data_IF_918619913842
#
_entry.id   IF_918619913842
#
_cell.length_a   1.000
_cell.length_b   1.000
_cell.length_c   1.000
_cell.angle_alpha   90.00
_cell.angle_beta   90.00
_cell.angle_gamma   90.00
#
_symmetry.space_group_name_H-M   'P 1'
#
loop_
_entity.id
_entity.type
_entity.pdbx_description
1 polymer ?
#
# COMPACT_ATOMS: atom_id res chain seq x y z
N UNK A 1 33.62 -38.42 23.76
CA UNK A 1 33.13 -37.75 22.88
C UNK A 1 31.69 -37.55 21.69
N UNK A 2 31.66 -36.34 21.85
CA UNK A 2 30.32 -35.72 20.95
C UNK A 2 28.89 -37.27 21.18
N UNK A 3 28.26 -35.66 21.15
CA UNK A 3 26.38 -35.88 20.88
C UNK A 3 25.42 -34.73 21.20
N UNK A 4 25.91 -34.14 21.61
CA UNK A 4 24.73 -33.00 21.46
C UNK A 4 23.95 -33.04 20.36
N UNK A 5 22.65 -32.76 20.41
CA UNK A 5 21.15 -33.19 19.90
C UNK A 5 20.85 -31.52 20.08
N UNK A 6 21.04 -30.61 18.53
CA UNK A 6 20.69 -29.57 18.83
C UNK A 6 19.21 -29.83 18.02
N UNK A 7 18.22 -29.32 18.97
CA UNK A 7 17.04 -29.18 18.25
C UNK A 7 16.05 -28.64 19.46
N UNK A 8 15.46 -27.71 19.75
CA UNK A 8 14.05 -27.69 20.36
C UNK A 8 14.25 -27.40 21.74
N UNK A 9 14.88 -26.10 22.37
CA UNK A 9 13.69 -25.60 23.54
C UNK A 9 14.78 -23.63 23.40
N UNK A 10 13.93 -22.96 22.45
CA UNK A 10 14.52 -21.71 22.73
C UNK A 10 12.89 -21.30 21.76
N UNK A 11 12.07 -21.34 22.67
CA UNK A 11 10.70 -19.99 22.11
C UNK A 11 10.20 -19.69 23.75
N UNK A 12 10.27 -19.04 24.23
CA UNK A 12 9.68 -18.30 25.16
C UNK A 12 9.90 -17.14 25.32
N UNK A 13 10.42 -16.08 24.70
CA UNK A 13 11.32 -14.73 24.97
C UNK A 13 10.57 -13.59 24.16
N UNK A 14 8.92 -13.49 23.98
CA UNK A 14 8.68 -11.88 23.66
C UNK A 14 7.37 -11.69 24.10
N UNK A 15 8.08 -10.90 24.82
CA UNK A 15 7.32 -9.62 26.10
C UNK A 15 6.25 -9.28 25.25
N UNK A 16 4.99 -9.69 25.86
CA UNK A 16 3.32 -9.02 25.79
C UNK A 16 3.59 -7.65 25.93
N UNK A 17 3.91 -6.55 25.37
CA UNK A 17 3.92 -4.81 25.47
C UNK A 17 2.50 -4.20 25.20
N UNK A 18 1.86 -4.72 26.67
CA UNK A 18 0.43 -4.59 27.00
C UNK A 18 0.09 -3.28 26.17
N UNK A 19 -0.75 -2.99 25.18
CA UNK A 19 -1.34 -1.44 24.40
C UNK A 19 -2.79 -1.74 25.53
N UNK A 20 -2.88 0.16 25.49
CA UNK A 20 -3.53 0.62 26.55
C UNK A 20 -5.24 0.63 25.84
N UNK A 21 -5.80 0.77 27.00
CA UNK A 21 -7.23 1.70 27.31
C UNK A 21 -8.17 1.49 26.49
N UNK A 22 -9.20 0.80 26.99
CA UNK A 22 -10.62 0.68 26.90
C UNK A 22 -11.26 2.10 26.39
N UNK A 23 -11.98 2.58 25.82
CA UNK A 23 -12.52 3.74 25.72
C UNK A 23 -14.23 3.48 25.99
N UNK A 24 -14.64 3.68 26.95
CA UNK A 24 -15.98 3.35 27.22
C UNK A 24 -17.09 3.48 26.07
N UNK A 25 -18.13 2.75 25.38
CA UNK A 25 -19.43 3.26 24.98
C UNK A 25 -20.19 4.07 25.74
N UNK A 26 -20.57 5.55 25.80
CA UNK A 26 -20.96 6.27 26.24
C UNK A 26 -22.36 6.35 26.08
N UNK A 27 -23.05 5.83 27.01
CA UNK A 27 -24.76 5.10 26.67
C UNK A 27 -25.34 6.86 26.75
N UNK A 28 -26.13 7.04 26.19
CA UNK A 28 -27.06 8.13 26.32
C UNK A 28 -28.24 7.94 25.92
N UNK A 29 -29.15 7.45 27.20
CA UNK A 29 -30.82 7.22 27.50
C UNK A 29 -31.10 9.17 27.43
N UNK A 30 -31.89 9.38 26.73
CA UNK A 30 -33.23 10.40 27.38
C UNK A 30 -34.24 9.87 26.68
N UNK A 31 -35.32 9.51 27.53
CA UNK A 31 -36.88 9.16 27.37
C UNK A 31 -37.55 10.12 27.11
N UNK A 32 -38.15 10.14 26.11
CA UNK A 32 -40.17 10.95 26.33
C UNK A 32 -40.66 10.68 25.18
N UNK A 33 -41.88 10.76 25.22
CA UNK A 33 -42.91 9.89 24.32
C UNK A 33 -43.42 11.17 23.34
N UNK A 34 -44.79 10.84 22.70
CA UNK A 34 -45.15 11.35 22.01
C UNK A 34 -45.25 11.30 20.75
N UNK A 35 -46.00 11.01 19.59
CA UNK A 35 -46.61 10.78 18.89
C UNK A 35 -47.10 12.52 17.88
N UNK A 36 -46.85 12.11 16.22
CA UNK A 36 -47.39 12.67 15.13
C UNK A 36 -46.84 14.07 15.08
N UNK A 37 -46.25 13.99 13.50
CA UNK A 37 -46.13 14.78 12.30
C UNK A 37 -45.71 14.56 11.65
N UNK A 38 -46.36 14.20 10.40
CA UNK A 38 -46.11 14.36 9.18
C UNK A 38 -46.08 15.83 8.39
N UNK A 39 -44.46 15.98 7.70
CA UNK A 39 -44.15 16.76 6.98
C UNK A 39 -43.40 16.23 5.75
N UNK A 40 -43.19 15.83 5.02
CA UNK A 40 -42.57 16.38 3.45
C UNK A 40 -41.31 16.40 2.87
N UNK A 41 -40.90 15.83 2.23
CA UNK A 41 -39.44 15.75 1.45
C UNK A 41 -38.61 17.08 1.81
N UNK A 42 -37.54 17.26 1.78
CA UNK A 42 -36.34 17.51 0.49
C UNK A 42 -35.22 17.06 0.35
N UNK A 43 -34.65 17.39 -1.03
CA UNK A 43 -33.69 16.92 -1.53
C UNK A 43 -32.10 17.44 -0.46
N UNK A 44 -31.46 16.32 0.58
CA UNK A 44 -30.59 16.38 1.20
C UNK A 44 -29.26 16.03 -0.27
N UNK A 45 -29.07 16.82 -1.06
CA UNK A 45 -27.86 16.60 -2.34
C UNK A 45 -26.32 16.20 -1.16
N UNK A 46 -25.83 15.42 -0.85
CA UNK A 46 -24.91 14.89 -0.15
C UNK A 46 -23.68 15.97 -0.27
N UNK A 47 -23.95 17.10 0.25
CA UNK A 47 -22.74 17.77 -0.15
C UNK A 47 -20.89 17.04 0.29
N UNK A 48 -20.67 17.52 -1.29
CA UNK A 48 -18.70 16.92 -0.86
C UNK A 48 -18.43 17.54 0.04
N UNK A 49 -17.76 16.72 0.91
CA UNK A 49 -16.69 17.32 2.07
C UNK A 49 -15.82 17.98 1.11
N UNK A 50 -15.76 19.35 1.02
CA UNK A 50 -15.13 20.44 0.99
C UNK A 50 -13.56 19.95 1.57
N UNK A 51 -12.28 19.26 0.39
CA UNK A 51 -11.16 18.48 0.75
C UNK A 51 -10.54 20.54 1.51
N UNK A 52 -10.33 20.49 2.70
CA UNK A 52 -9.26 21.31 3.63
C UNK A 52 -8.23 20.83 2.69
N UNK A 53 -7.94 21.73 2.06
CA UNK A 53 -6.61 22.06 1.23
C UNK A 53 -5.26 22.26 3.08
N UNK A 54 -5.53 21.25 3.55
CA UNK A 54 -4.68 21.30 4.96
C UNK A 54 -3.09 21.16 4.33
N UNK A 55 -2.36 22.06 5.17
CA UNK A 55 -0.88 22.23 5.42
C UNK A 55 0.17 20.96 5.56
N UNK A 56 -0.41 19.64 6.27
CA UNK A 56 -0.22 18.74 6.11
C UNK A 56 -0.92 17.33 5.78
N UNK A 57 -0.42 16.09 5.82
CA UNK A 57 -1.19 14.81 5.88
C UNK A 57 -2.55 14.55 6.64
N UNK A 58 -3.48 14.20 6.23
CA UNK A 58 -4.55 13.31 7.50
C UNK A 58 -3.55 12.69 7.81
N UNK A 59 -4.35 11.79 8.87
CA UNK A 59 -3.92 10.28 9.63
C UNK A 59 -3.75 9.19 8.61
N UNK A 60 -5.13 9.49 7.80
CA UNK A 60 -5.06 8.03 7.26
C UNK A 60 -4.13 8.12 5.54
N UNK A 61 -4.02 9.32 5.00
CA UNK A 61 -3.21 9.92 3.84
C UNK A 61 -1.77 9.15 4.82
N UNK A 62 -1.47 9.45 6.01
CA UNK A 62 0.08 9.50 6.06
C UNK A 62 0.33 7.70 6.43
N UNK A 63 -1.10 7.42 6.93
CA UNK A 63 -1.19 5.93 7.01
C UNK A 63 -0.90 4.61 5.68
N UNK A 64 -2.01 5.72 5.09
CA UNK A 64 -1.68 4.88 3.21
C UNK A 64 -0.19 4.89 3.17
N UNK A 65 0.20 6.33 3.01
CA UNK A 65 1.98 6.91 2.24
C UNK A 65 3.18 5.91 3.49
N UNK A 66 2.54 5.44 4.38
CA UNK A 66 3.87 4.15 4.99
C UNK A 66 3.37 2.82 4.95
N UNK A 67 2.39 2.49 4.55
CA UNK A 67 1.65 1.13 4.24
C UNK A 67 2.60 0.92 2.80
N UNK A 68 2.42 1.74 2.13
CA UNK A 68 2.92 2.12 0.51
C UNK A 68 4.42 2.16 0.50
N UNK A 69 4.88 2.82 1.17
CA UNK A 69 6.63 2.56 1.17
C UNK A 69 6.98 1.21 1.89
N UNK A 70 6.14 0.16 2.60
CA UNK A 70 6.46 -0.98 3.17
C UNK A 70 6.29 -1.90 1.99
N UNK A 71 4.87 -1.77 1.15
CA UNK A 71 4.94 -2.54 0.05
C UNK A 71 5.91 -2.74 -1.04
N UNK A 72 6.11 -1.23 -1.15
CA UNK A 72 7.25 -1.33 -2.04
C UNK A 72 8.96 -1.74 -1.64
N UNK A 73 9.15 -1.78 -0.44
CA UNK A 73 10.27 -2.75 0.08
C UNK A 73 10.00 -4.14 0.25
N UNK A 74 8.78 -4.74 0.73
CA UNK A 74 8.54 -6.11 0.63
C UNK A 74 8.93 -6.64 -0.62
N UNK A 75 8.48 -5.89 -1.97
CA UNK A 75 8.58 -6.24 -3.09
C UNK A 75 9.81 -6.05 -4.03
N UNK A 76 10.81 -5.08 -3.94
CA UNK A 76 12.16 -4.84 -4.12
C UNK A 76 12.68 -5.81 -3.00
N UNK A 77 12.39 -6.56 -2.27
CA UNK A 77 13.25 -7.72 -1.11
C UNK A 77 12.52 -9.07 -1.90
N UNK A 78 11.90 -9.14 -2.26
CA UNK A 78 10.88 -10.31 -2.91
C UNK A 78 11.38 -10.97 -4.45
N UNK A 79 10.68 -10.08 -4.71
CA UNK A 79 11.14 -9.95 -6.74
C UNK A 79 12.15 -9.07 -7.30
N UNK A 80 13.19 -8.83 -6.49
CA UNK A 80 14.30 -7.26 -6.40
C UNK A 80 14.78 -8.05 -7.68
N UNK A 81 16.17 -7.32 -8.50
CA UNK A 81 17.39 -7.69 -9.05
C UNK A 81 18.55 -8.50 -8.22
N UNK A 82 19.12 -8.72 -8.98
CA UNK A 82 20.44 -8.92 -8.62
C UNK A 82 21.12 -8.23 -7.33
N UNK A 83 22.03 -9.15 -6.74
CA UNK A 83 22.77 -8.41 -5.70
C UNK A 83 23.33 -6.96 -5.80
N UNK A 84 24.10 -6.58 -7.35
CA UNK A 84 24.65 -5.59 -7.80
C UNK A 84 23.66 -4.82 -7.81
N UNK A 85 22.27 -4.64 -7.99
CA UNK A 85 21.79 -3.56 -8.21
C UNK A 85 20.95 -3.34 -7.10
N UNK A 86 20.94 -4.32 -6.10
CA UNK A 86 19.93 -3.55 -4.94
C UNK A 86 20.27 -2.40 -4.07
N UNK A 87 21.55 -1.93 -3.71
CA UNK A 87 21.98 -0.86 -3.27
C UNK A 87 22.32 0.57 -4.28
N UNK A 88 21.60 0.24 -5.56
CA UNK A 88 21.32 1.62 -6.26
C UNK A 88 19.76 1.94 -5.68
N UNK A 89 18.86 0.68 -5.78
CA UNK A 89 17.42 0.80 -5.91
C UNK A 89 17.31 1.17 -4.27
N UNK A 90 18.20 0.64 -3.24
CA UNK A 90 17.43 1.38 -2.03
C UNK A 90 18.30 2.47 -1.89
N UNK A 91 19.12 3.22 -2.51
CA UNK A 91 19.69 4.91 -2.92
C UNK A 91 18.45 5.53 -2.94
N UNK A 92 18.28 5.13 -4.48
CA UNK A 92 17.02 6.27 -5.02
C UNK A 92 15.40 5.92 -4.59
N UNK A 93 15.13 4.90 -3.79
CA UNK A 93 14.00 4.86 -2.76
C UNK A 93 14.07 5.55 -1.86
N UNK A 94 15.42 5.74 -0.94
CA UNK A 94 15.53 6.68 0.76
C UNK A 94 15.62 8.14 -0.83
N UNK A 95 16.20 8.39 -1.26
CA UNK A 95 16.04 9.81 -2.39
C UNK A 95 14.77 10.18 -2.71
N UNK A 96 14.24 9.44 -2.97
CA UNK A 96 13.06 9.65 -4.04
C UNK A 96 11.53 10.68 -2.18
N UNK A 97 12.07 9.22 -1.26
CA UNK A 97 11.18 9.42 -0.41
C UNK A 97 11.45 10.76 0.59
N UNK A 98 12.83 11.20 0.53
CA UNK A 98 13.54 12.43 1.30
C UNK A 98 12.97 13.70 0.75
N UNK A 99 12.91 13.38 -0.93
CA UNK A 99 12.18 14.85 -1.78
C UNK A 99 10.90 14.63 -1.66
N UNK A 100 10.33 13.39 -2.10
CA UNK A 100 8.96 13.53 -1.69
C UNK A 100 8.32 14.22 -0.18
N UNK A 101 9.29 14.20 1.15
CA UNK A 101 8.93 14.36 2.69
C UNK A 101 9.10 16.15 2.28
N UNK A 102 9.47 16.79 1.34
CA UNK A 102 9.28 18.40 1.35
C UNK A 102 8.30 19.03 0.64
N UNK A 103 7.30 17.96 0.15
CA UNK A 103 6.17 18.82 -0.32
C UNK A 103 5.15 17.84 -0.56
N UNK A 104 4.00 18.69 0.85
CA UNK A 104 2.78 17.96 1.00
C UNK A 104 1.72 17.89 -0.17
N UNK A 105 1.86 18.86 -1.27
CA UNK A 105 0.93 18.59 -2.64
C UNK A 105 1.45 17.35 -3.17
N UNK A 106 2.56 17.04 -3.38
CA UNK A 106 2.69 16.06 -3.74
C UNK A 106 3.12 14.79 -2.88
N UNK A 107 2.80 14.67 -1.94
CA UNK A 107 2.56 13.81 -1.10
C UNK A 107 1.16 13.10 -1.31
N UNK A 108 -0.02 14.11 -1.15
CA UNK A 108 -1.25 14.13 -1.04
C UNK A 108 -1.55 13.50 -2.72
N UNK A 109 -0.76 13.83 -3.40
CA UNK A 109 -0.88 13.73 -5.28
C UNK A 109 -0.63 12.34 -5.24
N UNK A 110 0.58 11.88 -4.63
CA UNK A 110 0.79 10.48 -4.39
C UNK A 110 0.04 9.23 -3.78
N UNK A 111 -0.47 9.51 -2.80
CA UNK A 111 -1.52 8.93 -1.74
C UNK A 111 -2.64 8.84 -2.77
N UNK A 112 -2.99 9.69 -3.51
CA UNK A 112 -3.96 10.13 -3.91
C UNK A 112 -4.38 9.07 -5.01
N UNK A 113 -3.34 8.90 -5.74
CA UNK A 113 -2.81 7.86 -7.12
C UNK A 113 -2.89 6.71 -6.56
N UNK A 114 -2.30 6.08 -5.24
CA UNK A 114 -2.46 5.12 -5.15
C UNK A 114 -3.76 4.66 -4.44
N UNK A 115 -4.84 5.40 -4.18
CA UNK A 115 -6.16 5.43 -3.60
C UNK A 115 -6.71 4.68 -4.50
N UNK A 116 -6.61 4.37 -5.85
CA UNK A 116 -7.08 3.59 -6.87
C UNK A 116 -7.06 2.37 -6.44
N UNK A 117 -5.82 2.15 -6.58
CA UNK A 117 -4.97 0.96 -6.56
C UNK A 117 -5.41 0.03 -4.68
N UNK A 118 -5.83 0.68 -3.99
CA UNK A 118 -6.24 0.59 -2.41
C UNK A 118 -7.81 -0.27 -3.15
N UNK A 119 -8.70 0.95 -4.17
CA UNK A 119 -9.93 0.49 -4.30
C UNK A 119 -9.94 -0.99 -5.10
N UNK A 120 -8.94 -1.31 -5.30
CA UNK A 120 -8.98 -2.49 -6.49
C UNK A 120 -8.77 -3.48 -5.64
N UNK A 121 -7.74 -3.35 -5.02
CA UNK A 121 -7.07 -4.39 -3.88
C UNK A 121 -8.12 -4.42 -2.66
N UNK A 122 -8.94 -3.77 -2.10
CA UNK A 122 -9.81 -3.92 -1.26
C UNK A 122 -11.07 -4.87 -1.67
N UNK A 123 -11.72 -4.55 -2.80
CA UNK A 123 -12.15 -5.36 -3.41
C UNK A 123 -11.80 -7.12 -3.62
N UNK A 124 -10.60 -7.51 -3.68
CA UNK A 124 -9.94 -8.59 -3.80
C UNK A 124 -9.98 -9.26 -2.58
N UNK A 125 -9.53 -8.39 -1.55
CA UNK A 125 -9.79 -8.51 -0.18
C UNK A 125 -11.65 -9.24 0.59
N UNK A 126 -12.34 -8.58 -0.14
CA UNK A 126 -13.59 -8.77 0.34
C UNK A 126 -13.59 -10.54 -0.37
N UNK A 127 -13.00 -10.65 -1.74
CA UNK A 127 -13.76 -11.81 -2.26
C UNK A 127 -12.72 -12.63 -1.56
N UNK A 128 -11.55 -12.28 -0.85
CA UNK A 128 -11.24 -13.69 -0.40
C UNK A 128 -11.83 -14.21 1.27
N UNK A 129 -12.11 -12.77 1.36
CA UNK A 129 -13.08 -13.10 2.72
C UNK A 129 -14.20 -14.06 2.60
N UNK A 130 -15.35 -14.05 1.52
CA UNK A 130 -16.01 -14.60 1.19
C UNK A 130 -16.13 -15.99 1.09
N UNK A 131 -14.81 -16.23 -0.06
CA UNK A 131 -14.59 -17.95 -0.45
C UNK A 131 -14.05 -18.35 1.31
N UNK A 132 -13.39 -18.17 2.25
CA UNK A 132 -12.97 -18.33 3.16
C UNK A 132 -13.48 -18.11 4.59
N UNK A 133 -14.99 -18.65 4.66
CA UNK A 133 -16.09 -18.75 5.28
C UNK A 133 -15.13 -19.10 6.68
N UNK A 134 -14.91 -19.71 6.92
CA UNK A 134 -14.21 -20.20 8.56
C UNK A 134 -12.50 -19.67 8.99
N UNK A 135 -12.07 -19.56 8.10
CA UNK A 135 -10.48 -18.70 8.25
C UNK A 135 -10.42 -17.51 8.53
N UNK A 136 -9.41 -17.12 9.24
CA UNK A 136 -9.19 -16.07 9.60
C UNK A 136 -8.27 -14.91 8.51
N UNK A 137 -9.68 -13.88 7.90
CA UNK A 137 -9.20 -13.40 6.85
C UNK A 137 -8.38 -12.14 7.37
N UNK A 138 -7.32 -12.03 6.24
CA UNK A 138 -5.79 -11.15 6.72
C UNK A 138 -6.62 -9.15 6.49
N UNK A 139 -6.75 -8.66 7.18
CA UNK A 139 -6.85 -7.12 6.88
C UNK A 139 -6.26 -6.37 5.60
N UNK A 140 -6.47 -5.37 4.66
CA UNK A 140 -6.01 -4.77 3.68
C UNK A 140 -4.65 -4.89 3.52
N UNK A 141 -3.49 -4.25 4.68
CA UNK A 141 -2.19 -3.95 4.59
C UNK A 141 -1.73 -5.78 3.86
N UNK A 142 -2.46 -6.72 5.39
CA UNK A 142 -1.98 -7.95 5.56
C UNK A 142 -2.10 -8.86 4.66
N UNK A 143 -2.88 -8.84 3.91
CA UNK A 143 -3.27 -9.42 2.45
C UNK A 143 -2.04 -8.99 1.84
N UNK A 144 -1.92 -7.72 1.38
CA UNK A 144 -0.98 -6.95 0.55
C UNK A 144 -0.01 -7.87 0.56
N UNK A 145 0.63 -7.52 2.52
CA UNK A 145 2.35 -7.94 2.14
C UNK A 145 1.97 -9.99 2.43
N UNK A 146 1.29 -10.42 2.58
CA UNK A 146 1.14 -11.54 2.53
C UNK A 146 1.25 -12.04 1.12
N UNK A 147 0.73 -11.38 0.08
CA UNK A 147 0.75 -11.81 -0.87
C UNK A 147 1.93 -11.19 -2.29
N UNK A 148 2.35 -10.35 -1.55
CA UNK A 148 3.87 -9.90 -1.82
C UNK A 148 5.04 -11.38 -1.47
N UNK A 149 4.91 -11.25 -0.23
CA UNK A 149 5.78 -12.83 0.09
C UNK A 149 5.84 -14.15 -0.47
N UNK A 150 3.96 -14.60 -0.49
CA UNK A 150 4.00 -15.53 -0.66
C UNK A 150 3.52 -16.06 -1.92
N UNK A 151 3.45 -14.93 -2.68
CA UNK A 151 3.14 -15.13 -4.62
C UNK A 151 3.69 -14.04 -5.22
N UNK A 152 4.90 -14.30 -4.87
CA UNK A 152 6.05 -14.17 -5.96
C UNK A 152 5.99 -14.88 -7.72
N UNK A 153 5.86 -13.50 -8.27
CA UNK A 153 5.12 -14.06 -9.59
C UNK A 153 3.54 -13.62 -10.01
N UNK A 154 2.84 -13.73 -8.68
CA UNK A 154 1.65 -13.47 -8.62
C UNK A 154 1.08 -11.71 -9.39
N UNK A 155 0.15 -11.77 -9.70
CA UNK A 155 -0.57 -10.17 -10.25
C UNK A 155 -0.11 -8.98 -9.25
N UNK A 156 -0.44 -9.43 -8.00
CA UNK A 156 -0.14 -8.21 -6.64
C UNK A 156 1.47 -8.11 -6.86
N UNK A 157 2.02 -9.23 -6.69
CA UNK A 157 3.43 -9.35 -6.12
C UNK A 157 4.25 -8.33 -7.65
N UNK A 158 3.77 -8.73 -8.91
CA UNK A 158 4.46 -8.08 -9.80
C UNK A 158 4.03 -7.06 -9.74
N UNK A 159 3.06 -6.63 -9.83
CA UNK A 159 2.41 -4.70 -9.53
C UNK A 159 3.18 -4.17 -9.03
N UNK A 160 3.55 -4.51 -7.36
CA UNK A 160 4.19 -3.25 -6.60
C UNK A 160 5.37 -3.54 -6.83
N UNK A 161 6.37 -4.93 -7.55
CA UNK A 161 7.69 -4.79 -8.60
C UNK A 161 7.13 -3.64 -9.51
N UNK A 162 6.55 -3.90 -10.38
CA UNK A 162 6.56 -2.96 -11.41
C UNK A 162 7.15 -1.42 -10.86
N UNK A 163 6.09 -0.74 -9.70
CA UNK A 163 5.79 0.20 -9.44
C UNK A 163 8.04 0.74 -8.47
N UNK A 164 7.86 -0.66 -8.34
CA UNK A 164 9.59 -0.23 -7.61
C UNK A 164 10.91 -0.52 -8.56
N UNK A 165 10.18 -0.72 -9.92
CA UNK A 165 11.22 -0.73 -11.14
C UNK A 165 11.56 0.79 -11.71
N UNK A 166 10.43 1.84 -10.87
CA UNK A 166 10.89 2.96 -10.96
C UNK A 166 11.82 3.41 -10.40
N UNK A 167 12.45 2.64 -9.00
CA UNK A 167 13.53 3.24 -8.34
C UNK A 167 14.98 2.71 -9.40
N UNK A 168 15.33 1.80 -10.37
CA UNK A 168 15.73 1.42 -10.43
C UNK A 168 15.96 1.28 -12.31
N UNK A 169 15.00 1.60 -13.22
CA UNK A 169 14.84 1.62 -14.49
C UNK A 169 16.08 2.48 -15.29
N UNK A 170 16.40 1.24 -16.14
CA UNK A 170 17.05 1.49 -17.26
C UNK A 170 16.44 2.14 -18.01
N UNK A 171 15.37 2.56 -18.41
CA UNK A 171 14.49 3.25 -19.82
C UNK A 171 15.36 4.72 -19.85
N UNK A 172 16.01 5.49 -18.97
CA UNK A 172 16.84 6.29 -19.95
C UNK A 172 18.12 6.00 -20.82
N UNK A 173 18.56 4.80 -20.79
CA UNK A 173 19.01 4.30 -21.81
C UNK A 173 18.90 4.55 -23.04
N UNK A 174 18.87 5.43 -23.51
CA UNK A 174 18.82 5.69 -25.11
C UNK A 174 20.02 4.41 -25.88
N UNK A 175 19.66 3.99 -26.49
CA UNK A 175 20.64 2.35 -26.94
C UNK A 175 21.71 3.06 -28.10
N UNK A 176 21.78 4.29 -28.23
CA UNK A 176 22.52 4.68 -28.89
C UNK A 176 23.65 5.67 -28.60
N UNK A 177 23.03 6.24 -27.13
CA UNK A 177 24.15 7.33 -26.47
C UNK A 177 25.22 6.56 -26.07
N UNK A 178 26.33 6.19 -27.00
CA UNK A 178 27.78 6.13 -26.53
C UNK A 178 28.62 7.00 -25.63
N UNK A 179 27.85 8.28 -26.14
CA UNK A 179 29.14 9.34 -24.99
C UNK A 179 28.44 9.38 -23.49
N UNK A 180 27.61 8.86 -23.20
CA UNK A 180 26.43 9.27 -21.90
C UNK A 180 27.05 9.24 -20.55
N UNK A 181 27.56 10.20 -20.34
CA UNK A 181 26.99 10.00 -18.19
C UNK A 181 25.72 10.01 -17.94
N UNK A 182 25.60 9.00 -17.74
CA UNK A 182 23.92 7.90 -17.36
C UNK A 182 23.11 9.41 -16.18
N UNK A 183 22.08 9.72 -17.22
CA UNK A 183 21.25 11.20 -17.12
C UNK A 183 21.23 11.08 -15.05
N UNK A 184 21.45 11.51 -14.48
CA UNK A 184 21.32 11.57 -13.13
C UNK A 184 19.88 11.67 -12.34
N UNK A 185 19.46 10.17 -12.13
CA UNK A 185 17.94 10.45 -12.09
C UNK A 185 17.24 11.37 -10.96
N UNK A 186 16.21 12.05 -11.90
CA UNK A 186 15.54 12.95 -10.74
C UNK A 186 14.16 12.56 -10.61
N UNK A 187 13.74 12.61 -9.13
CA UNK A 187 12.56 12.50 -8.27
C UNK A 187 11.93 12.74 -8.87
N UNK A 188 11.38 13.50 -9.86
CA UNK A 188 10.22 13.62 -10.88
C UNK A 188 9.92 12.82 -11.94
N UNK A 189 10.95 12.73 -12.36
CA UNK A 189 11.11 11.24 -13.48
C UNK A 189 10.48 10.02 -12.66
N UNK A 190 10.77 9.94 -11.92
CA UNK A 190 10.62 8.35 -10.88
C UNK A 190 8.93 8.93 -10.01
N UNK A 191 8.48 10.30 -10.32
CA UNK A 191 7.17 10.29 -9.71
C UNK A 191 6.44 10.09 -10.85
N UNK A 192 6.61 10.84 -11.97
CA UNK A 192 5.69 10.34 -13.38
C UNK A 192 5.92 8.95 -14.02
N UNK A 193 6.53 8.26 -13.28
CA UNK A 193 6.72 6.78 -14.17
C UNK A 193 5.52 5.81 -12.88
N UNK A 194 6.09 5.95 -11.71
CA UNK A 194 5.05 5.78 -10.43
C UNK A 194 3.56 5.86 -10.71
N UNK A 195 3.66 7.53 -11.00
CA UNK A 195 2.15 7.93 -11.46
C UNK A 195 0.94 6.64 -12.49
N UNK A 196 1.96 7.10 -13.48
CA UNK A 196 1.82 6.25 -14.52
C UNK A 196 1.26 4.61 -14.32
N UNK A 197 1.81 3.86 -13.55
CA UNK A 197 1.93 2.63 -13.21
C UNK A 197 0.83 2.36 -12.31
N UNK A 198 0.25 3.42 -11.39
CA UNK A 198 -0.99 3.58 -10.04
C UNK A 198 -2.29 3.88 -11.28
N UNK A 199 -2.20 4.97 -12.04
CA UNK A 199 -3.26 5.20 -13.09
C UNK A 199 -3.22 5.03 -14.32
N UNK A 200 -2.45 4.15 -15.18
CA UNK A 200 -2.65 4.70 -16.47
C UNK A 200 -2.10 2.82 -17.22
N UNK A 201 -1.20 2.36 -16.29
CA UNK A 201 -0.54 1.07 -16.45
C UNK A 201 -1.37 -0.45 -16.97
N UNK A 202 -1.30 -1.19 -18.24
CA UNK A 202 -1.73 -2.49 -18.40
C UNK A 202 -1.75 -3.42 -16.63
N UNK A 203 -1.33 -2.91 -15.50
CA UNK A 203 -0.73 -3.60 -14.22
C UNK A 203 -2.00 -3.27 -13.69
N UNK A 204 -2.70 -2.06 -14.15
CA UNK A 204 -4.21 -1.58 -13.48
C UNK A 204 -5.55 -2.89 -13.73
N UNK A 205 -4.79 -3.45 -15.10
CA UNK A 205 -5.93 -4.50 -15.74
C UNK A 205 -5.63 -5.44 -15.07
N UNK A 206 -4.71 -6.21 -15.05
CA UNK A 206 -3.84 -7.10 -14.08
C UNK A 206 -4.80 -7.64 -13.40
N UNK A 207 -4.57 -6.46 -12.39
CA UNK A 207 -4.82 -6.31 -10.80
C UNK A 207 -6.21 -6.43 -10.63
N UNK A 208 -7.34 -5.85 -11.69
CA UNK A 208 -8.54 -6.04 -11.55
C UNK A 208 -8.84 -7.78 -11.92
N UNK A 209 -8.47 -8.23 -12.60
CA UNK A 209 -8.72 -10.20 -12.37
C UNK A 209 -8.24 -10.54 -11.18
N UNK A 210 -7.60 -9.76 -10.31
CA UNK A 210 -7.73 -10.62 -8.97
C UNK A 210 -8.80 -10.77 -8.15
N UNK A 211 -10.06 -10.61 -8.65
CA UNK A 211 -11.01 -10.66 -8.32
C UNK A 211 -11.85 -12.19 -8.40
N UNK A 212 -11.12 -12.74 -9.77
CA UNK A 212 -11.90 -13.79 -10.22
C UNK A 212 -10.30 -14.77 -10.42
N UNK A 213 -9.15 -14.52 -9.69
CA UNK A 213 -7.93 -15.29 -9.74
C UNK A 213 -8.06 -16.16 -7.82
N UNK A 214 -9.09 -16.74 -7.85
CA UNK A 214 -9.39 -18.07 -7.32
C UNK A 214 -9.02 -19.20 -6.55
N UNK A 215 -8.65 -19.51 -8.30
CA UNK A 215 -8.08 -20.97 -8.41
C UNK A 215 -6.75 -21.06 -8.43
N UNK A 216 -5.89 -21.29 -7.23
CA UNK A 216 -4.18 -22.09 -7.16
C UNK A 216 -4.41 -22.58 -6.15
#
# INVERSE_FOLDING_TARGET
MKGISILSLLLLAFSCKQYGIVKALTEIASDSGDNNSLVVSDNLSAKEPIAEKGTTLTSQESERLEALKTFLKDAMGVNGREDNLKAEYEKSYKEFFDWLSKDVNKQKEFVSCFNNICGIVTKAVDADKQRRHDQKSLGFNEYVCHKIKNSTGGALSLFFQKVADAFGAEEYKKKDDESSQKPEKCNEEIFKVIKRVFTESDSNNELKNLKNHGNI
#
